data_IF_834226003189
#
_entry.id   IF_834226003189
#
_cell.length_a   1.000
_cell.length_b   1.000
_cell.length_c   1.000
_cell.angle_alpha   90.00
_cell.angle_beta   90.00
_cell.angle_gamma   90.00
#
_symmetry.space_group_name_H-M   'P 1'
#
loop_
_entity.id
_entity.type
_entity.pdbx_description
1 polymer ?
#
# COMPACT_ATOMS: atom_id res chain seq x y z
N UNK A 1 -2.87 4.06 -24.70
CA UNK A 1 -2.50 3.59 -23.01
C UNK A 1 -1.50 2.91 -22.91
N UNK A 2 -1.21 1.97 -23.68
CA UNK A 2 0.37 0.54 -23.62
C UNK A 2 1.40 1.30 -23.12
N UNK A 3 1.65 2.81 -23.82
CA UNK A 3 3.09 3.28 -23.31
C UNK A 3 2.93 3.73 -21.83
N UNK A 4 2.38 4.30 -21.10
CA UNK A 4 1.97 5.15 -19.85
C UNK A 4 2.28 3.30 -18.86
N UNK A 5 1.29 2.45 -19.19
CA UNK A 5 1.48 1.15 -18.17
C UNK A 5 3.40 0.55 -18.44
N UNK A 6 3.68 0.46 -19.52
CA UNK A 6 4.97 0.38 -19.84
C UNK A 6 6.22 1.37 -19.08
N UNK A 7 5.77 2.48 -19.01
CA UNK A 7 6.69 3.44 -18.16
C UNK A 7 6.36 2.63 -16.70
N UNK A 8 5.36 2.50 -16.09
CA UNK A 8 5.22 2.11 -14.81
C UNK A 8 5.68 0.78 -14.26
N UNK A 9 5.29 -0.09 -15.55
CA UNK A 9 6.31 -1.01 -14.95
C UNK A 9 7.50 -1.04 -15.18
N UNK A 10 8.35 -0.65 -15.67
CA UNK A 10 9.78 -0.31 -16.33
C UNK A 10 10.51 0.65 -14.80
N UNK A 11 9.99 1.45 -14.39
CA UNK A 11 9.71 2.10 -13.09
C UNK A 11 10.04 1.33 -11.92
N UNK A 12 8.65 0.31 -11.97
CA UNK A 12 8.83 -0.56 -10.14
C UNK A 12 9.55 -1.06 -10.78
N UNK A 13 10.08 -1.79 -11.78
CA UNK A 13 11.33 -3.01 -12.32
C UNK A 13 12.62 -2.29 -11.61
N UNK A 14 12.66 -1.20 -12.30
CA UNK A 14 14.08 -0.11 -11.61
C UNK A 14 14.32 0.03 -10.03
N UNK A 15 13.12 0.33 -9.39
CA UNK A 15 12.97 0.41 -7.80
C UNK A 15 13.06 -0.81 -7.22
N UNK A 16 12.65 -1.99 -8.23
CA UNK A 16 12.59 -3.18 -7.26
C UNK A 16 14.58 -3.89 -7.70
N UNK A 17 14.93 -3.82 -8.76
CA UNK A 17 16.33 -4.18 -9.10
C UNK A 17 17.48 -3.37 -9.01
N UNK A 18 17.10 -2.00 -8.33
CA UNK A 18 18.22 -1.26 -7.45
C UNK A 18 18.28 -2.11 -6.43
N UNK A 19 20.09 -1.53 -5.92
CA UNK A 19 20.00 -2.17 -4.62
C UNK A 19 19.53 -1.26 -3.83
N UNK A 20 18.98 -1.83 -2.64
CA UNK A 20 17.83 -1.25 -1.65
C UNK A 20 18.31 -0.69 -0.70
N UNK A 21 19.18 0.15 -1.15
CA UNK A 21 19.68 1.78 -0.59
C UNK A 21 18.76 2.71 -1.39
N UNK A 22 17.22 2.20 -1.20
CA UNK A 22 16.51 2.96 -1.43
C UNK A 22 17.02 5.04 -0.71
N UNK A 23 16.69 5.60 -0.96
CA UNK A 23 17.39 7.21 -0.35
C UNK A 23 16.33 7.31 0.61
N UNK A 24 16.65 7.66 2.08
CA UNK A 24 16.33 7.98 3.81
C UNK A 24 14.69 8.76 3.37
N UNK A 25 14.32 8.90 2.47
CA UNK A 25 13.00 9.72 2.31
C UNK A 25 12.14 8.54 1.99
N UNK A 26 12.18 7.46 1.80
CA UNK A 26 11.32 6.20 1.16
C UNK A 26 10.34 6.43 2.47
N UNK A 27 10.59 6.07 3.69
CA UNK A 27 9.78 6.31 5.01
C UNK A 27 8.65 7.56 4.59
N UNK A 28 9.08 8.81 4.47
CA UNK A 28 8.48 10.07 3.80
C UNK A 28 6.96 9.88 3.07
N UNK A 29 7.51 8.80 1.44
CA UNK A 29 6.81 8.87 0.37
C UNK A 29 5.81 7.85 0.87
N UNK A 30 6.46 6.61 1.41
CA UNK A 30 5.28 5.17 1.95
C UNK A 30 4.07 6.01 3.04
N UNK A 31 4.30 6.94 3.45
CA UNK A 31 3.35 6.96 4.83
C UNK A 31 2.01 8.13 3.63
N UNK A 32 2.57 9.17 2.65
CA UNK A 32 1.86 9.11 1.94
C UNK A 32 0.94 8.77 0.20
N UNK A 33 1.77 7.41 0.40
CA UNK A 33 1.39 6.35 -0.43
C UNK A 33 0.15 5.07 0.60
N UNK A 34 0.37 5.26 1.71
CA UNK A 34 -0.55 4.94 2.69
C UNK A 34 -1.97 4.86 3.06
N UNK A 35 -1.39 6.73 3.08
CA UNK A 35 -2.80 7.58 3.28
C UNK A 35 -3.47 7.72 2.17
N UNK A 36 -3.04 7.91 0.86
CA UNK A 36 -3.41 7.68 -0.13
C UNK A 36 -4.34 6.57 -0.67
N UNK A 37 -3.92 5.32 -0.29
CA UNK A 37 -4.82 4.19 -0.43
C UNK A 37 -5.65 3.92 0.75
N UNK A 38 -5.70 4.21 2.28
CA UNK A 38 -6.46 4.32 3.07
C UNK A 38 -7.61 5.26 2.36
N UNK A 39 -7.39 6.34 1.76
CA UNK A 39 -8.54 7.41 1.10
C UNK A 39 -9.51 6.28 -0.09
N UNK A 40 -8.43 5.96 -0.64
CA UNK A 40 -9.07 4.95 -1.70
C UNK A 40 -9.94 4.03 -1.23
N UNK A 41 -9.19 3.01 -0.35
CA UNK A 41 -9.94 1.90 0.05
C UNK A 41 -11.67 3.04 0.57
N UNK A 42 -11.59 3.88 1.83
CA UNK A 42 -12.71 4.10 2.05
C UNK A 42 -13.77 4.54 0.53
N UNK A 43 -13.68 5.77 -0.30
CA UNK A 43 -14.18 5.39 -1.17
C UNK A 43 -14.74 4.58 -1.96
N UNK A 44 -14.00 3.65 -2.69
CA UNK A 44 -14.54 2.36 -2.91
C UNK A 44 -15.30 1.51 -1.67
N UNK A 45 -15.15 1.80 -0.66
CA UNK A 45 -16.59 1.05 -0.09
C UNK A 45 -17.75 1.96 0.13
N UNK A 46 -17.64 3.03 0.09
CA UNK A 46 -18.50 3.84 -0.13
C UNK A 46 -19.53 4.05 -1.18
N UNK A 47 -19.15 3.61 -2.20
CA UNK A 47 -19.17 3.23 -3.62
C UNK A 47 -19.88 1.88 -3.52
N UNK A 48 -19.52 0.54 -2.87
CA UNK A 48 -19.59 -0.33 -3.06
C UNK A 48 -20.60 -0.81 -2.17
N UNK A 49 -21.53 0.01 -0.75
CA UNK A 49 -22.12 -0.60 -0.19
C UNK A 49 -22.22 -1.89 0.62
N UNK A 50 -21.62 -1.45 2.01
CA UNK A 50 -22.03 -1.91 3.06
C UNK A 50 -21.89 -3.73 3.25
N UNK A 51 -21.00 -4.12 2.99
CA UNK A 51 -20.60 -5.87 3.82
C UNK A 51 -19.06 -6.22 3.56
N UNK A 52 -18.31 -6.08 4.95
CA UNK A 52 -17.61 -6.78 5.82
C UNK A 52 -16.53 -5.68 6.69
N UNK A 53 -16.22 -6.96 7.76
CA UNK A 53 -15.05 -5.75 8.80
C UNK A 53 -13.60 -6.48 8.12
N UNK A 54 -12.56 -5.57 8.59
CA UNK A 54 -11.47 -5.74 8.06
C UNK A 54 -10.65 -6.77 8.45
N UNK A 55 -10.45 -7.92 7.56
CA UNK A 55 -9.17 -9.10 8.33
C UNK A 55 -8.07 -8.24 8.11
N UNK A 56 -7.42 -8.07 9.22
CA UNK A 56 -6.08 -7.68 9.93
C UNK A 56 -5.93 -7.30 11.22
N UNK A 57 -6.09 -8.29 12.14
CA UNK A 57 -4.89 -7.72 13.49
C UNK A 57 -5.00 -9.11 14.16
N UNK A 58 -4.07 -10.44 13.35
CA UNK A 58 -3.56 -10.84 14.39
C UNK A 58 -2.49 -9.65 15.51
N UNK A 59 -2.90 -10.11 16.55
CA UNK A 59 -2.43 -9.65 18.10
C UNK A 59 -2.71 -11.03 18.34
N UNK A 60 -1.60 -12.03 19.00
CA UNK A 60 -1.30 -12.77 19.69
C UNK A 60 -0.79 -12.12 21.14
N UNK A 61 -1.45 -12.21 22.11
CA UNK A 61 -0.79 -12.11 23.52
C UNK A 61 -1.37 -12.99 24.60
N UNK A 62 -0.80 -13.95 24.31
CA UNK A 62 -0.03 -15.10 25.89
C UNK A 62 -0.79 -14.66 26.70
N UNK A 63 -1.25 -15.49 27.32
CA UNK A 63 -2.49 -16.12 28.43
C UNK A 63 -1.68 -15.17 30.09
N UNK A 64 -3.03 -14.59 30.78
CA UNK A 64 -2.54 -14.92 32.19
C UNK A 64 -4.19 -14.85 32.86
N UNK A 65 -5.16 -15.62 33.40
CA UNK A 65 -5.40 -15.90 34.24
C UNK A 65 -5.85 -17.56 34.77
#
# INVERSE_FOLDING_TARGET
MKKIIRKVRDAVQVVLLAPVKLPGKVLGVLKYVALGLGILETVLEEDEGQESPPAGKEEGHEGAE
#
